data_IF_908680351007
#
_entry.id   IF_908680351007
#
_cell.length_a   1.000
_cell.length_b   1.000
_cell.length_c   1.000
_cell.angle_alpha   90.00
_cell.angle_beta   90.00
_cell.angle_gamma   90.00
#
_symmetry.space_group_name_H-M   'P 1'
#
loop_
_entity.id
_entity.type
_entity.pdbx_description
1 polymer ?
#
# COMPACT_ATOMS: atom_id res chain seq x y z
N UNK A 1 5.42 23.80 -21.10
CA UNK A 1 5.61 24.83 -20.17
C UNK A 1 6.13 24.23 -18.68
N UNK A 2 7.93 24.35 -18.68
CA UNK A 2 8.52 24.01 -17.40
C UNK A 2 8.33 22.52 -17.46
N UNK A 3 9.53 21.86 -18.24
CA UNK A 3 10.41 20.73 -17.38
C UNK A 3 11.37 21.30 -17.46
N UNK A 4 11.52 22.54 -15.87
CA UNK A 4 13.08 22.87 -15.70
C UNK A 4 13.65 21.81 -14.42
N UNK A 5 14.19 20.96 -15.42
CA UNK A 5 15.58 20.20 -14.85
C UNK A 5 15.74 21.06 -13.77
N UNK A 6 16.39 22.19 -13.97
CA UNK A 6 17.00 22.80 -13.19
C UNK A 6 15.92 23.44 -11.61
N UNK A 7 15.13 23.62 -11.88
CA UNK A 7 14.35 23.32 -10.49
C UNK A 7 14.51 22.58 -9.38
N UNK A 8 14.91 21.31 -9.99
CA UNK A 8 15.13 19.92 -8.85
C UNK A 8 16.76 19.48 -9.26
N UNK A 9 18.21 20.34 -9.97
CA UNK A 9 18.69 20.10 -10.50
C UNK A 9 19.59 19.64 -9.31
N UNK A 10 19.55 20.15 -8.05
CA UNK A 10 20.01 19.52 -6.40
C UNK A 10 19.94 18.54 -5.96
N UNK A 11 18.41 18.29 -5.95
CA UNK A 11 17.82 17.48 -5.52
C UNK A 11 17.87 15.82 -6.39
N UNK A 12 17.77 16.26 -7.98
CA UNK A 12 18.46 14.84 -8.43
C UNK A 12 19.10 13.86 -8.02
N UNK A 13 20.41 13.81 -7.56
CA UNK A 13 21.41 13.40 -8.02
C UNK A 13 21.41 12.06 -5.77
N UNK A 14 20.75 12.84 -5.15
CA UNK A 14 20.49 12.37 -4.17
C UNK A 14 19.03 11.33 -4.03
N UNK A 15 18.20 11.74 -4.99
CA UNK A 15 16.69 11.31 -5.25
C UNK A 15 17.26 9.73 -6.02
N UNK A 16 17.74 10.43 -7.17
CA UNK A 16 18.52 8.84 -7.69
C UNK A 16 19.15 7.82 -7.10
N UNK A 17 19.78 8.36 -6.54
CA UNK A 17 20.69 7.51 -5.37
C UNK A 17 19.72 6.18 -4.70
N UNK A 18 18.88 6.92 -4.17
CA UNK A 18 17.98 6.81 -3.52
C UNK A 18 16.70 5.64 -3.90
N UNK A 19 15.99 5.97 -5.30
CA UNK A 19 15.50 5.20 -6.23
C UNK A 19 16.60 3.36 -7.14
N UNK A 20 17.97 4.07 -7.04
CA UNK A 20 18.48 3.21 -7.46
C UNK A 20 19.01 1.96 -6.39
N UNK A 21 19.23 2.26 -4.93
CA UNK A 21 19.75 1.39 -3.68
C UNK A 21 18.09 0.59 -3.86
N UNK A 22 17.21 0.99 -3.63
CA UNK A 22 15.57 0.72 -3.50
C UNK A 22 15.41 0.00 -5.14
N UNK A 23 15.43 -0.10 -5.91
CA UNK A 23 15.64 -0.67 -7.10
C UNK A 23 16.22 -2.01 -7.23
N UNK A 24 17.69 -2.06 -6.82
CA UNK A 24 18.89 -2.71 -5.98
C UNK A 24 17.98 -3.74 -4.91
N UNK A 25 17.81 -3.35 -4.07
CA UNK A 25 16.92 -3.87 -2.67
C UNK A 25 15.88 -5.18 -3.54
N UNK A 26 14.92 -4.11 -4.45
CA UNK A 26 14.04 -5.28 -5.05
C UNK A 26 14.33 -6.22 -5.56
N UNK A 27 15.37 -5.95 -6.41
CA UNK A 27 16.07 -7.03 -7.77
C UNK A 27 16.47 -7.91 -6.68
N UNK A 28 17.22 -7.92 -5.55
CA UNK A 28 18.04 -8.59 -4.87
C UNK A 28 16.83 -9.96 -4.11
N UNK A 29 16.02 -9.29 -3.84
CA UNK A 29 14.51 -9.63 -3.13
C UNK A 29 14.20 -10.84 -3.77
N UNK A 30 14.19 -10.32 -5.32
CA UNK A 30 13.65 -11.49 -6.40
C UNK A 30 14.41 -12.66 -6.38
N UNK A 31 15.69 -12.27 -6.63
CA UNK A 31 16.95 -13.12 -6.66
C UNK A 31 17.10 -14.10 -5.67
N UNK A 32 17.06 -13.85 -4.49
CA UNK A 32 17.60 -14.71 -3.10
C UNK A 32 16.37 -16.12 -2.99
N UNK A 33 15.24 -15.65 -3.80
CA UNK A 33 14.21 -16.95 -3.56
C UNK A 33 13.76 -17.10 -4.88
N UNK A 34 13.75 -16.56 -5.84
CA UNK A 34 13.28 -16.74 -7.00
C UNK A 34 11.51 -16.95 -7.15
N UNK A 35 10.76 -15.71 -6.20
CA UNK A 35 9.96 -15.68 -5.20
C UNK A 35 8.66 -15.69 -6.18
N UNK A 36 8.88 -15.41 -6.98
CA UNK A 36 7.72 -15.36 -8.23
C UNK A 36 7.67 -16.99 -8.99
N UNK A 37 8.84 -17.21 -9.30
CA UNK A 37 8.81 -18.87 -9.47
C UNK A 37 8.34 -19.60 -8.19
N UNK A 38 8.53 -19.30 -7.45
CA UNK A 38 7.89 -20.14 -5.90
C UNK A 38 6.57 -20.24 -5.65
N UNK A 39 6.53 -19.27 -5.56
CA UNK A 39 4.60 -18.71 -5.70
C UNK A 39 3.61 -19.34 -6.86
N UNK A 40 3.85 -19.26 -8.19
CA UNK A 40 4.22 -19.91 -9.27
C UNK A 40 3.77 -21.53 -8.96
N UNK A 41 5.20 -21.94 -8.81
CA UNK A 41 5.10 -23.24 -8.45
C UNK A 41 4.41 -23.91 -7.33
N UNK A 42 4.22 -23.31 -6.31
CA UNK A 42 3.19 -23.59 -5.13
C UNK A 42 2.05 -23.54 -5.69
N UNK A 43 1.05 -22.48 -6.47
CA UNK A 43 0.08 -22.61 -7.51
C UNK A 43 -0.14 -23.87 -8.28
N UNK A 44 1.09 -23.89 -9.07
CA UNK A 44 0.99 -24.95 -10.03
C UNK A 44 1.13 -26.51 -9.56
N UNK A 45 1.44 -26.68 -8.25
CA UNK A 45 2.16 -27.86 -7.64
C UNK A 45 0.51 -28.29 -7.05
N UNK A 46 -0.07 -27.31 -6.31
CA UNK A 46 -1.87 -27.43 -5.92
C UNK A 46 -2.59 -27.91 -7.21
N UNK A 47 -2.32 -27.31 -8.29
CA UNK A 47 -3.63 -28.06 -9.63
C UNK A 47 -3.23 -28.97 -9.86
N UNK A 48 -1.60 -29.52 -9.55
CA UNK A 48 -1.40 -30.92 -10.02
C UNK A 48 -1.28 -31.80 -9.38
N UNK A 49 -2.13 -31.25 -8.12
CA UNK A 49 -2.76 -32.54 -6.81
C UNK A 49 -1.31 -32.73 -5.81
N UNK A 50 -0.12 -31.92 -5.99
CA UNK A 50 1.21 -32.67 -5.77
C UNK A 50 1.53 -31.13 -4.46
N UNK A 51 0.58 -31.53 -3.07
CA UNK A 51 0.11 -30.94 -1.95
C UNK A 51 1.67 -30.95 -1.21
N UNK A 52 2.30 -31.95 -0.78
CA UNK A 52 3.47 -31.92 -0.50
C UNK A 52 4.18 -30.88 -0.52
N UNK A 53 4.74 -31.31 -2.14
CA UNK A 53 5.91 -30.54 -2.88
C UNK A 53 5.19 -28.88 -2.91
N UNK A 54 4.06 -28.49 -3.04
CA UNK A 54 3.36 -26.84 -2.85
C UNK A 54 3.40 -26.78 -0.84
N UNK A 55 3.33 -27.38 -0.14
CA UNK A 55 3.49 -26.96 1.23
C UNK A 55 5.11 -26.73 1.93
N UNK A 56 6.00 -28.13 0.93
CA UNK A 56 7.49 -27.98 0.61
C UNK A 56 8.43 -26.32 0.59
N UNK A 57 7.66 -25.46 -0.90
CA UNK A 57 8.00 -24.25 -1.12
C UNK A 57 6.94 -23.45 -0.29
N UNK A 58 5.94 -23.42 0.05
CA UNK A 58 5.62 -22.75 0.79
C UNK A 58 6.49 -22.42 2.41
N UNK A 59 6.90 -23.23 2.85
CA UNK A 59 7.53 -23.56 3.80
C UNK A 59 8.89 -22.75 3.88
N UNK A 60 9.55 -22.90 2.36
CA UNK A 60 10.94 -22.31 2.34
C UNK A 60 10.74 -21.01 2.19
N UNK A 61 9.83 -20.53 1.61
CA UNK A 61 8.81 -19.11 1.41
C UNK A 61 9.05 -18.26 2.79
N UNK A 62 8.04 -18.88 3.85
CA UNK A 62 7.38 -18.25 4.63
C UNK A 62 8.73 -18.55 6.07
N UNK A 63 10.05 -19.37 5.71
CA UNK A 63 10.99 -19.11 6.32
C UNK A 63 11.92 -18.58 5.98
N UNK A 64 12.14 -17.85 4.61
CA UNK A 64 12.82 -16.67 4.47
C UNK A 64 12.89 -15.35 4.63
N UNK A 65 10.90 -15.45 4.69
CA UNK A 65 10.37 -14.00 5.15
C UNK A 65 11.01 -13.71 6.90
N UNK A 66 10.45 -15.26 7.42
CA UNK A 66 10.57 -15.00 8.74
C UNK A 66 12.63 -14.45 9.63
N UNK A 67 13.29 -15.07 8.62
CA UNK A 67 14.75 -15.31 8.86
C UNK A 67 15.12 -13.47 8.70
N UNK A 68 14.68 -13.05 7.64
CA UNK A 68 14.90 -11.47 7.28
C UNK A 68 14.33 -10.82 8.37
N UNK A 69 12.97 -10.98 8.81
CA UNK A 69 12.17 -10.30 10.13
C UNK A 69 13.62 -10.43 10.83
N UNK A 70 13.78 -11.82 11.41
CA UNK A 70 15.19 -11.82 12.50
C UNK A 70 16.13 -10.78 12.38
N UNK A 71 16.26 -10.65 10.89
CA UNK A 71 17.51 -10.06 11.25
C UNK A 71 17.54 -9.01 10.87
N UNK A 72 16.56 -8.43 10.74
CA UNK A 72 16.21 -6.69 10.68
C UNK A 72 16.07 -6.24 12.51
N UNK A 73 16.13 -4.98 12.23
CA UNK A 73 16.20 -4.54 13.94
C UNK A 73 14.88 -4.15 14.00
N UNK A 74 14.07 -3.71 15.14
CA UNK A 74 12.79 -3.75 15.26
C UNK A 74 12.39 -2.05 14.46
N UNK A 75 12.68 -1.47 13.51
CA UNK A 75 12.64 -0.28 13.05
C UNK A 75 11.13 -1.10 12.61
N UNK A 76 10.32 -0.21 11.81
CA UNK A 76 8.79 -0.55 11.48
C UNK A 76 9.06 -0.63 10.13
N UNK A 77 9.93 0.60 8.98
CA UNK A 77 10.19 0.37 7.68
C UNK A 77 10.16 -0.83 6.80
N UNK A 78 11.69 -1.26 7.58
CA UNK A 78 11.65 -2.11 7.18
C UNK A 78 11.50 -3.79 7.06
N UNK A 79 10.13 -3.49 8.58
CA UNK A 79 9.77 -4.58 8.37
C UNK A 79 8.09 -4.99 7.71
N UNK A 80 7.94 -3.54 7.48
CA UNK A 80 6.71 -2.92 6.48
C UNK A 80 6.94 -3.20 5.27
N UNK A 81 8.01 -3.44 4.96
CA UNK A 81 8.42 -3.57 3.33
C UNK A 81 8.39 -5.16 3.06
N UNK A 82 9.41 -5.66 3.90
CA UNK A 82 9.36 -7.41 4.23
C UNK A 82 7.48 -8.06 4.25
N UNK A 83 7.21 -7.52 5.20
CA UNK A 83 5.34 -8.01 5.04
C UNK A 83 4.93 -7.61 3.99
N UNK A 84 5.16 -6.72 3.16
CA UNK A 84 4.48 -6.04 1.86
C UNK A 84 4.78 -6.88 0.49
N UNK A 85 6.47 -7.51 0.67
CA UNK A 85 6.74 -8.11 -0.41
C UNK A 85 6.35 -9.85 -0.20
N UNK A 86 6.07 -9.89 0.79
CA UNK A 86 5.90 -11.40 1.12
C UNK A 86 4.05 -11.83 1.74
N UNK A 87 3.23 -10.96 1.05
CA UNK A 87 1.89 -10.50 1.30
C UNK A 87 1.45 -12.24 0.93
N UNK A 88 1.75 -13.03 -0.43
CA UNK A 88 1.33 -14.10 -0.54
C UNK A 88 1.30 -15.22 0.27
N UNK A 89 2.36 -15.00 1.63
CA UNK A 89 2.37 -16.02 2.37
C UNK A 89 0.87 -16.63 2.64
N UNK A 90 1.05 -15.30 3.31
CA UNK A 90 -0.45 -15.68 3.90
C UNK A 90 -1.60 -16.43 3.12
N UNK A 91 -1.68 -15.68 1.68
CA UNK A 91 -2.70 -16.10 0.93
C UNK A 91 -2.62 -17.85 0.79
N UNK A 92 -0.94 -18.09 0.20
CA UNK A 92 -0.87 -20.08 -0.02
C UNK A 92 -1.23 -20.70 1.23
N UNK A 93 -0.57 -20.24 2.57
CA UNK A 93 -1.15 -20.69 3.59
C UNK A 93 -2.67 -20.98 3.66
N UNK A 94 -3.71 -19.84 3.13
CA UNK A 94 -5.03 -20.10 3.35
C UNK A 94 -5.37 -21.25 2.21
N UNK A 95 -4.99 -20.82 0.89
CA UNK A 95 -5.17 -21.70 -0.24
C UNK A 95 -4.74 -23.24 0.18
N UNK A 96 -3.78 -23.40 0.92
CA UNK A 96 -3.14 -24.62 0.81
C UNK A 96 -4.00 -25.69 2.04
N UNK A 97 -4.65 -24.65 2.91
CA UNK A 97 -5.96 -25.10 3.69
C UNK A 97 -7.12 -25.50 3.20
N UNK A 98 -6.82 -24.46 2.61
CA UNK A 98 -8.40 -25.02 1.76
C UNK A 98 -8.33 -26.28 0.92
N UNK A 99 -7.38 -26.11 0.35
CA UNK A 99 -7.43 -27.86 -0.70
C UNK A 99 -7.23 -29.05 0.48
N UNK A 100 -6.73 -28.81 1.33
CA UNK A 100 -6.70 -29.88 2.58
C UNK A 100 -8.28 -30.27 3.20
N UNK A 101 -8.90 -29.01 3.27
CA UNK A 101 -10.08 -29.06 4.17
C UNK A 101 -10.98 -29.91 2.84
N UNK A 102 -11.52 -29.39 1.15
CA UNK A 102 -11.95 -29.90 0.56
C UNK A 102 -11.65 -31.18 -0.19
N UNK A 103 -10.11 -31.53 -0.13
CA UNK A 103 -10.03 -32.48 0.29
C UNK A 103 -10.64 -34.27 1.06
N UNK A 104 -10.37 -33.12 2.09
CA UNK A 104 -11.29 -34.17 3.15
C UNK A 104 -13.05 -34.39 2.95
N UNK A 105 -13.62 -33.49 2.70
CA UNK A 105 -14.39 -33.29 2.04
C UNK A 105 -14.96 -34.52 1.66
N UNK A 106 -14.22 -34.72 -0.02
CA UNK A 106 -15.01 -34.86 -1.12
C UNK A 106 -14.00 -36.73 -1.11
N UNK A 107 -12.85 -36.79 -0.08
CA UNK A 107 -12.85 -38.21 -0.12
C UNK A 107 -13.81 -38.85 0.30
N UNK A 108 -14.81 -37.90 1.75
CA UNK A 108 -16.26 -38.56 2.16
C UNK A 108 -17.12 -38.95 0.93
N UNK A 109 -17.46 -38.15 0.23
CA UNK A 109 -18.45 -38.11 -0.87
C UNK A 109 -18.47 -39.60 -1.86
N UNK A 110 -17.20 -40.34 -2.47
CA UNK A 110 -17.24 -40.88 -3.45
C UNK A 110 -17.39 -41.91 -2.46
N UNK A 111 -17.05 -42.56 -1.34
CA UNK A 111 -17.07 -43.85 -0.44
C UNK A 111 -18.92 -43.92 -0.57
N UNK A 112 -19.67 -42.90 -0.78
CA UNK A 112 -20.96 -43.32 0.10
C UNK A 112 -22.06 -43.61 -1.32
N UNK A 113 -21.56 -43.92 -2.56
CA UNK A 113 -22.19 -43.79 -3.69
C UNK A 113 -21.68 -45.18 -4.85
N UNK A 114 -21.14 -46.16 -3.84
CA UNK A 114 -20.98 -47.72 -4.30
C UNK A 114 -22.71 -48.53 -3.95
N UNK A 115 -23.44 -48.04 -4.65
CA UNK A 115 -24.20 -48.96 -5.10
C UNK A 115 -23.81 -50.38 -5.83
N UNK A 116 -23.67 -51.37 -5.68
CA UNK A 116 -23.28 -52.58 -6.60
C UNK A 116 -22.94 -52.15 -8.27
N UNK A 117 -21.72 -52.34 -8.83
CA UNK A 117 -21.31 -53.11 -9.45
C UNK A 117 -19.76 -53.63 -9.71
N UNK A 118 -19.33 -54.81 -9.93
CA UNK A 118 -17.86 -54.96 -9.96
C UNK A 118 -17.51 -54.43 -11.00
N UNK A 119 -16.38 -54.66 -10.88
CA UNK A 119 -15.46 -54.27 -12.43
C UNK A 119 -14.60 -53.03 -12.13
N UNK A 120 -13.52 -52.38 -11.23
CA UNK A 120 -12.03 -51.99 -12.04
C UNK A 120 -11.18 -51.93 -10.36
N UNK A 121 -10.61 -52.23 -9.71
CA UNK A 121 -9.57 -51.91 -8.66
C UNK A 121 -8.36 -50.82 -8.95
N UNK A 122 -8.90 -49.62 -9.68
CA UNK A 122 -7.80 -48.51 -9.63
C UNK A 122 -7.86 -47.73 -9.35
N UNK A 123 -9.44 -47.32 -8.68
CA UNK A 123 -9.73 -46.20 -8.21
C UNK A 123 -9.30 -45.57 -6.48
N UNK A 124 -8.96 -46.68 -5.81
CA UNK A 124 -8.57 -46.85 -4.32
C UNK A 124 -6.99 -46.23 -3.99
N UNK A 125 -5.89 -46.29 -4.83
CA UNK A 125 -4.79 -45.84 -4.76
C UNK A 125 -4.43 -44.49 -5.01
N UNK A 126 -5.66 -43.64 -5.71
CA UNK A 126 -4.92 -42.13 -5.76
C UNK A 126 -5.51 -41.40 -4.11
N UNK A 127 -6.59 -41.73 -3.36
CA UNK A 127 -7.36 -41.43 -2.02
C UNK A 127 -5.85 -41.84 -0.84
N UNK A 128 -5.18 -42.96 -1.35
CA UNK A 128 -4.18 -43.07 0.05
C UNK A 128 -2.66 -42.13 -0.52
N UNK A 129 -2.27 -41.76 -1.20
CA UNK A 129 -1.30 -40.59 -1.65
C UNK A 129 -1.61 -39.53 -1.09
N UNK A 130 -3.22 -38.86 -0.91
CA UNK A 130 -2.97 -37.60 -0.87
C UNK A 130 -3.18 -37.50 0.21
N UNK A 131 -4.11 -38.43 1.31
CA UNK A 131 -4.08 -38.56 2.60
C UNK A 131 -2.48 -38.73 3.21
N UNK A 132 -1.91 -39.44 2.80
CA UNK A 132 -0.44 -39.80 3.19
C UNK A 132 0.37 -37.99 3.16
N UNK A 133 0.31 -37.31 2.06
CA UNK A 133 0.29 -35.86 1.71
C UNK A 133 0.00 -34.96 3.05
N UNK A 134 -1.61 -35.32 3.40
CA UNK A 134 -2.04 -34.62 4.29
C UNK A 134 -1.49 -34.42 5.77
N UNK A 135 -1.38 -35.84 5.83
CA UNK A 135 -1.15 -36.35 7.26
C UNK A 135 0.71 -35.67 7.48
N UNK A 136 1.41 -35.78 6.69
CA UNK A 136 2.44 -35.26 7.07
C UNK A 136 2.77 -34.02 6.82
N UNK A 137 2.02 -33.28 6.24
CA UNK A 137 1.68 -31.67 6.37
C UNK A 137 1.51 -31.33 7.01
N UNK A 138 0.28 -31.94 8.13
CA UNK A 138 -0.06 -31.49 9.43
C UNK A 138 0.58 -31.66 10.65
N UNK A 139 1.40 -32.60 10.45
CA UNK A 139 2.61 -33.30 11.37
C UNK A 139 3.81 -32.16 11.73
N UNK A 140 4.29 -31.75 10.38
CA UNK A 140 5.36 -30.87 10.61
C UNK A 140 4.83 -29.54 10.98
N UNK A 141 3.68 -29.41 10.32
CA UNK A 141 3.17 -27.51 10.54
C UNK A 141 2.77 -28.01 12.30
N UNK A 142 2.31 -29.15 12.86
CA UNK A 142 2.48 -28.83 14.22
C UNK A 142 3.65 -28.89 15.33
N UNK A 143 4.42 -29.32 14.42
CA UNK A 143 6.20 -29.54 14.98
C UNK A 143 6.51 -28.04 14.78
N UNK A 144 6.02 -27.22 13.67
CA UNK A 144 6.73 -25.50 13.65
C UNK A 144 5.85 -24.59 14.53
N UNK A 145 4.53 -25.57 14.63
CA UNK A 145 3.80 -24.42 15.81
C UNK A 145 4.41 -24.60 17.56
N UNK A 146 4.85 -25.62 17.63
CA UNK A 146 5.38 -26.04 19.19
C UNK A 146 6.50 -25.45 18.99
N UNK A 147 7.61 -24.93 17.66
CA UNK A 147 8.83 -24.87 17.51
C UNK A 147 8.94 -22.98 17.89
N UNK A 148 7.57 -22.59 17.28
CA UNK A 148 7.58 -21.39 17.19
C UNK A 148 6.88 -20.80 18.58
N UNK A 149 6.13 -21.49 19.51
CA UNK A 149 5.81 -21.41 21.02
C UNK A 149 7.06 -20.92 21.85
N UNK A 150 7.84 -22.28 21.98
CA UNK A 150 9.20 -22.59 22.41
C UNK A 150 10.01 -21.68 22.41
N UNK A 151 9.90 -20.74 21.05
CA UNK A 151 10.93 -19.57 20.97
C UNK A 151 10.25 -18.23 21.44
N UNK A 152 8.85 -18.18 21.42
CA UNK A 152 8.18 -16.89 22.55
C UNK A 152 8.66 -17.19 23.82
N UNK A 153 8.20 -18.59 24.41
CA UNK A 153 8.71 -18.90 25.42
C UNK A 153 10.46 -18.49 25.96
N UNK A 154 11.25 -18.66 25.09
CA UNK A 154 12.30 -18.06 25.20
C UNK A 154 12.94 -16.67 24.95
N UNK A 155 11.81 -15.54 25.21
CA UNK A 155 11.86 -14.27 24.65
C UNK A 155 12.23 -14.02 23.27
N UNK A 156 12.43 -15.20 22.47
CA UNK A 156 12.82 -14.69 20.96
C UNK A 156 11.65 -14.41 20.50
N UNK A 157 11.96 -13.46 19.03
CA UNK A 157 11.12 -13.88 17.78
C UNK A 157 10.26 -14.39 17.03
N UNK A 158 9.32 -14.26 17.37
CA UNK A 158 8.16 -15.56 16.79
C UNK A 158 7.74 -15.67 15.54
N UNK A 159 7.49 -16.98 14.64
CA UNK A 159 6.88 -16.84 13.01
C UNK A 159 5.95 -15.66 13.36
N UNK A 160 5.91 -15.13 12.40
CA UNK A 160 4.67 -14.32 11.54
C UNK A 160 3.41 -15.29 11.76
N UNK A 161 2.46 -14.94 12.20
CA UNK A 161 0.96 -15.43 12.01
C UNK A 161 1.08 -17.18 12.11
N UNK A 162 1.46 -17.68 13.19
CA UNK A 162 1.76 -18.59 14.06
C UNK A 162 1.41 -18.59 15.38
N UNK A 163 0.42 -19.60 16.34
CA UNK A 163 0.24 -20.59 15.73
C UNK A 163 -1.11 -21.02 14.40
N UNK A 164 -1.01 -21.97 13.34
CA UNK A 164 -1.52 -22.46 12.36
C UNK A 164 -2.73 -23.16 13.03
N UNK A 165 -2.18 -23.59 14.18
CA UNK A 165 -3.54 -25.36 14.33
C UNK A 165 -3.90 -25.89 13.68
N UNK A 166 -3.60 -26.46 12.50
CA UNK A 166 -4.24 -27.37 11.14
C UNK A 166 -4.45 -28.64 11.92
N UNK A 167 -3.52 -29.23 12.71
CA UNK A 167 -4.51 -30.32 13.49
C UNK A 167 -5.66 -30.30 14.07
N UNK A 168 -5.55 -29.16 14.64
CA UNK A 168 -6.78 -28.79 15.40
C UNK A 168 -7.91 -28.61 14.39
N UNK A 169 -7.93 -28.45 13.61
CA UNK A 169 -8.91 -27.98 12.10
C UNK A 169 -9.10 -29.34 11.61
N UNK A 170 -7.95 -30.17 11.64
CA UNK A 170 -8.24 -31.30 11.26
C UNK A 170 -9.07 -32.23 11.97
N UNK A 171 -8.54 -32.35 13.12
CA UNK A 171 -9.05 -33.35 14.08
C UNK A 171 -10.48 -32.86 14.41
N UNK A 172 -11.13 -31.83 14.44
CA UNK A 172 -12.81 -31.13 14.44
C UNK A 172 -13.16 -31.30 13.72
N UNK A 173 -12.71 -31.40 12.15
CA UNK A 173 -13.49 -32.30 11.19
C UNK A 173 -13.91 -33.19 11.29
N UNK A 174 -12.92 -33.87 11.64
CA UNK A 174 -12.80 -35.82 11.87
C UNK A 174 -13.61 -36.19 13.05
N UNK A 175 -13.79 -35.48 13.88
CA UNK A 175 -14.80 -35.95 15.19
C UNK A 175 -16.20 -35.53 14.93
N UNK A 176 -16.70 -34.72 13.95
CA UNK A 176 -18.36 -34.80 13.30
C UNK A 176 -18.61 -35.17 12.25
N UNK A 177 -18.54 -36.76 12.11
CA UNK A 177 -18.97 -37.25 10.97
C UNK A 177 -20.02 -36.65 10.49
N UNK A 178 -21.22 -36.41 11.11
CA UNK A 178 -22.90 -36.14 11.00
C UNK A 178 -23.15 -35.23 9.89
N UNK A 179 -22.27 -33.70 10.33
CA UNK A 179 -22.02 -32.91 9.56
C UNK A 179 -21.51 -32.76 8.24
N UNK A 180 -21.03 -33.36 8.10
CA UNK A 180 -19.83 -33.74 7.16
C UNK A 180 -20.30 -34.53 5.87
N UNK A 181 -20.83 -35.52 6.02
CA UNK A 181 -21.40 -36.65 5.12
C UNK A 181 -20.18 -37.40 5.10
N UNK A 182 -19.56 -37.87 6.33
CA UNK A 182 -17.99 -38.50 6.56
C UNK A 182 -18.13 -40.07 6.49
N UNK A 183 -17.52 -40.76 5.76
CA UNK A 183 -17.11 -42.30 5.80
C UNK A 183 -16.49 -42.16 7.34
N UNK A 184 -17.05 -43.21 8.17
CA UNK A 184 -17.44 -43.62 9.61
C UNK A 184 -15.66 -44.32 9.28
N UNK A 185 -15.77 -45.23 8.76
CA UNK A 185 -14.30 -45.90 8.81
C UNK A 185 -12.90 -45.14 8.11
N UNK A 186 -13.12 -44.13 7.12
CA UNK A 186 -12.15 -43.11 6.76
C UNK A 186 -11.53 -42.19 7.80
N UNK A 187 -12.69 -41.71 8.10
CA UNK A 187 -12.36 -40.79 9.06
C UNK A 187 -11.82 -41.15 10.54
N UNK A 188 -11.94 -42.37 11.00
CA UNK A 188 -11.46 -43.38 11.88
C UNK A 188 -10.20 -43.42 11.64
N UNK A 189 -9.79 -43.79 10.63
CA UNK A 189 -8.69 -43.77 10.10
C UNK A 189 -7.54 -42.89 10.30
N UNK A 190 -7.47 -42.12 9.51
CA UNK A 190 -7.22 -40.48 9.38
C UNK A 190 -6.82 -40.19 10.71
N UNK A 191 -7.88 -39.86 11.59
CA UNK A 191 -7.94 -39.55 13.38
C UNK A 191 -7.01 -40.12 13.91
N UNK A 192 -7.10 -41.48 13.76
CA UNK A 192 -6.20 -42.57 14.49
C UNK A 192 -4.60 -41.94 14.09
N UNK A 193 -4.58 -42.09 12.89
CA UNK A 193 -3.13 -41.84 12.09
C UNK A 193 -2.78 -40.36 12.57
N UNK A 194 -3.16 -39.27 12.73
CA UNK A 194 -3.21 -37.75 13.34
C UNK A 194 -2.89 -37.97 15.31
N UNK A 195 -3.71 -38.97 15.68
CA UNK A 195 -3.58 -39.12 16.98
C UNK A 195 -2.12 -40.56 17.49
N UNK A 196 -1.59 -40.86 15.98
CA UNK A 196 -0.70 -41.72 16.63
C UNK A 196 0.56 -41.13 16.08
N UNK A 197 0.44 -40.26 16.03
CA UNK A 197 1.72 -39.46 15.65
C UNK A 197 3.02 -38.49 16.56
N UNK A 198 3.34 -39.43 17.72
CA UNK A 198 3.87 -39.29 18.55
C UNK A 198 4.92 -40.14 18.51
N UNK A 199 4.69 -41.48 18.39
CA UNK A 199 5.72 -42.63 18.70
C UNK A 199 6.61 -43.25 17.87
N UNK A 200 6.23 -42.87 16.29
CA UNK A 200 7.00 -43.73 15.30
C UNK A 200 8.23 -42.48 14.88
N UNK A 201 9.26 -43.38 14.88
CA UNK A 201 10.73 -42.75 14.30
C UNK A 201 10.34 -42.67 12.84
N UNK A 202 10.07 -41.00 12.38
CA UNK A 202 9.87 -40.80 11.11
C UNK A 202 11.13 -40.14 10.80
N UNK A 203 12.18 -40.77 10.92
CA UNK A 203 13.86 -40.48 11.04
C UNK A 203 14.04 -39.85 9.40
N UNK A 204 13.44 -40.73 8.48
CA UNK A 204 13.91 -39.65 7.01
C UNK A 204 13.19 -38.72 6.22
N UNK A 205 11.85 -39.07 6.38
CA UNK A 205 11.03 -38.37 5.70
C UNK A 205 11.14 -36.79 6.42
N UNK A 206 11.04 -36.45 7.55
CA UNK A 206 10.94 -35.08 8.21
C UNK A 206 12.99 -34.31 7.66
N UNK A 207 13.40 -35.13 7.30
CA UNK A 207 14.74 -34.15 7.07
C UNK A 207 14.48 -34.12 5.46
N UNK A 208 13.41 -34.41 4.75
CA UNK A 208 13.40 -33.61 3.69
C UNK A 208 12.83 -32.12 3.22
N UNK A 209 12.16 -31.75 4.32
CA UNK A 209 11.89 -30.26 5.17
C UNK A 209 13.06 -29.60 5.66
N UNK A 210 14.17 -30.07 6.22
CA UNK A 210 14.81 -29.50 6.81
C UNK A 210 15.83 -29.03 5.78
N UNK A 211 15.26 -27.48 5.75
CA UNK A 211 15.96 -26.28 4.81
C UNK A 211 17.18 -26.50 4.91
N UNK A 212 18.17 -27.14 5.11
CA UNK A 212 19.54 -26.67 5.57
C UNK A 212 20.30 -25.72 5.60
N UNK A 213 20.81 -24.74 5.99
CA UNK A 213 21.38 -23.44 6.15
C UNK A 213 22.61 -23.57 5.68
N UNK A 214 22.74 -23.78 4.01
CA UNK A 214 23.76 -23.45 3.47
C UNK A 214 24.71 -22.31 4.04
N UNK A 215 26.10 -22.18 4.61
CA UNK A 215 26.55 -20.99 4.54
C UNK A 215 26.51 -19.52 3.30
N UNK A 216 26.09 -20.47 2.02
CA UNK A 216 25.90 -19.25 0.90
C UNK A 216 24.16 -18.59 1.39
N UNK A 217 23.17 -19.05 1.77
CA UNK A 217 21.94 -18.69 2.33
C UNK A 217 22.00 -17.23 3.09
N UNK A 218 23.08 -17.58 4.28
CA UNK A 218 22.97 -16.93 5.23
C UNK A 218 23.88 -15.67 4.73
N UNK A 219 25.33 -16.16 4.28
CA UNK A 219 25.87 -14.56 3.40
C UNK A 219 24.81 -13.76 2.57
N UNK A 220 24.09 -14.62 1.79
CA UNK A 220 22.64 -13.57 1.12
C UNK A 220 21.64 -12.85 1.96
N UNK A 221 21.61 -13.37 3.19
CA UNK A 221 20.69 -12.72 4.07
C UNK A 221 21.52 -11.65 4.84
N UNK A 222 22.70 -11.84 4.96
CA UNK A 222 23.62 -10.78 5.52
C UNK A 222 23.73 -9.55 4.71
N UNK A 223 23.82 -9.99 3.02
CA UNK A 223 24.04 -9.27 1.85
C UNK A 223 22.76 -8.50 1.83
N UNK A 224 21.64 -8.84 2.07
CA UNK A 224 19.92 -7.75 2.24
C UNK A 224 20.45 -7.21 3.37
N UNK A 225 20.78 -7.65 4.46
CA UNK A 225 20.75 -6.29 5.34
C UNK A 225 20.88 -5.46 5.32
N UNK A 226 22.36 -5.65 5.06
CA UNK A 226 23.56 -4.40 4.13
C UNK A 226 22.65 -3.47 3.14
N UNK A 227 21.99 -4.24 2.32
CA UNK A 227 21.20 -3.50 0.96
C UNK A 227 20.46 -2.44 1.97
N UNK A 228 19.14 -3.47 2.36
CA UNK A 228 18.47 -2.35 3.17
C UNK A 228 18.87 -0.75 3.99
N UNK A 229 19.93 -1.26 5.08
CA UNK A 229 20.51 -0.11 5.52
C UNK A 229 21.08 0.63 4.83
N UNK A 230 21.44 0.83 3.65
CA UNK A 230 21.84 1.39 2.69
C UNK A 230 20.63 2.22 2.12
N UNK A 231 19.78 1.45 1.55
CA UNK A 231 18.55 2.11 1.20
C UNK A 231 18.13 2.85 2.05
N UNK A 232 17.77 2.67 3.71
CA UNK A 232 17.92 3.75 4.44
C UNK A 232 18.50 5.09 4.33
N UNK A 233 19.59 4.71 4.59
CA UNK A 233 20.76 5.60 4.40
C UNK A 233 20.20 6.77 3.57
N UNK A 234 20.56 5.93 2.42
CA UNK A 234 20.15 7.04 1.06
C UNK A 234 18.80 7.52 1.52
N UNK A 235 17.82 7.24 1.39
CA UNK A 235 16.37 8.18 2.23
C UNK A 235 16.50 9.21 2.71
N UNK A 236 17.16 8.72 4.14
CA UNK A 236 17.61 10.16 5.09
C UNK A 236 18.35 10.63 4.64
N UNK A 237 19.68 10.62 3.65
CA UNK A 237 19.94 11.53 3.04
C UNK A 237 19.61 12.72 2.35
N UNK A 238 18.79 12.13 1.22
CA UNK A 238 17.39 12.66 0.63
C UNK A 238 16.63 13.61 0.81
N UNK A 239 16.11 13.13 2.25
CA UNK A 239 14.81 13.93 2.92
C UNK A 239 15.81 15.19 3.55
N UNK A 240 17.70 14.91 4.20
CA UNK A 240 18.05 16.18 4.38
C UNK A 240 18.11 16.98 3.68
N UNK A 241 18.68 16.66 1.91
CA UNK A 241 18.65 17.81 1.42
C UNK A 241 17.94 18.63 0.55
N UNK A 242 16.90 17.59 0.84
CA UNK A 242 15.17 18.24 0.61
C UNK A 242 15.03 19.18 1.45
N UNK A 243 14.75 18.81 2.83
CA UNK A 243 15.03 19.35 3.75
C UNK A 243 15.59 20.69 4.11
N UNK A 244 16.87 20.80 3.82
CA UNK A 244 18.04 21.72 3.61
C UNK A 244 17.45 22.94 1.99
N UNK A 245 17.36 22.03 0.89
CA UNK A 245 16.81 22.89 -0.21
C UNK A 245 15.16 23.88 0.17
N UNK A 246 14.45 23.25 1.24
CA UNK A 246 13.08 24.16 1.26
C UNK A 246 13.58 25.09 2.41
N UNK A 247 14.09 24.97 3.66
CA UNK A 247 14.72 25.71 4.57
C UNK A 247 15.88 27.43 4.14
N UNK A 248 16.30 26.47 2.57
CA UNK A 248 17.73 27.87 2.08
C UNK A 248 17.13 28.46 1.14
N UNK A 249 15.67 28.21 1.15
CA UNK A 249 14.76 29.22 0.09
C UNK A 249 13.90 29.77 0.99
N UNK A 250 13.55 29.80 2.23
CA UNK A 250 12.87 29.80 3.13
C UNK A 250 11.42 30.37 2.90
N UNK A 251 10.62 29.50 2.11
CA UNK A 251 9.59 29.49 1.48
C UNK A 251 8.45 30.25 2.30
N UNK A 252 8.32 28.83 3.12
CA UNK A 252 7.28 28.92 3.86
C UNK A 252 7.21 30.25 4.79
N UNK A 253 8.52 30.56 5.53
CA UNK A 253 8.18 31.65 6.22
C UNK A 253 8.15 32.95 6.22
N UNK A 254 8.55 33.59 4.26
CA UNK A 254 8.77 34.35 3.67
C UNK A 254 7.18 34.17 3.22
N UNK A 255 6.46 33.39 2.56
CA UNK A 255 5.17 33.03 2.16
C UNK A 255 4.31 33.58 3.29
N UNK A 256 4.25 32.98 4.51
CA UNK A 256 3.43 33.64 5.65
C UNK A 256 3.61 35.25 5.84
N UNK A 257 4.66 35.89 5.68
CA UNK A 257 4.91 36.85 6.41
C UNK A 257 4.47 38.09 5.33
N UNK A 258 4.39 37.75 3.70
CA UNK A 258 3.57 38.18 2.76
C UNK A 258 2.14 38.34 2.35
N UNK A 259 2.14 36.94 3.39
CA UNK A 259 0.27 37.19 3.01
C UNK A 259 0.04 37.91 4.26
N UNK A 260 0.86 38.32 5.53
CA UNK A 260 0.20 39.11 6.86
C UNK A 260 0.61 40.74 6.55
N UNK A 261 1.62 40.78 5.43
CA UNK A 261 1.77 42.16 5.21
C UNK A 261 1.01 42.27 3.86
N UNK A 262 -0.16 41.78 3.11
CA UNK A 262 -0.99 41.65 2.23
C UNK A 262 -0.29 41.85 0.95
N UNK A 263 0.42 41.26 0.62
CA UNK A 263 1.81 41.33 -0.52
C UNK A 263 1.33 40.00 -1.44
N UNK A 264 0.27 39.55 -2.11
CA UNK A 264 -0.04 38.47 -2.22
C UNK A 264 0.77 37.87 -3.39
N UNK A 265 1.17 38.84 -4.04
CA UNK A 265 1.78 38.33 -5.51
C UNK A 265 2.82 37.56 -5.10
N UNK A 266 3.92 38.22 -4.30
CA UNK A 266 5.21 37.71 -3.72
C UNK A 266 4.90 36.61 -2.76
N UNK A 267 3.74 36.25 -2.23
CA UNK A 267 2.86 34.82 -1.37
C UNK A 267 2.46 33.92 -2.61
N UNK A 268 1.65 34.10 -3.43
CA UNK A 268 1.69 33.13 -4.50
C UNK A 268 2.86 32.69 -5.43
N UNK A 269 3.33 34.09 -5.65
CA UNK A 269 4.68 33.42 -6.35
C UNK A 269 5.92 32.16 -5.52
N UNK A 270 5.87 32.50 -4.60
CA UNK A 270 6.74 31.64 -3.86
C UNK A 270 5.81 30.16 -3.10
N UNK A 271 4.32 30.27 -3.36
CA UNK A 271 3.54 29.21 -2.94
C UNK A 271 3.62 28.39 -4.71
N UNK A 272 3.62 28.67 -5.44
CA UNK A 272 3.64 28.30 -7.25
C UNK A 272 4.96 27.47 -7.53
N UNK A 273 5.78 28.10 -6.97
CA UNK A 273 7.50 27.70 -6.96
C UNK A 273 7.27 26.37 -5.86
N UNK A 274 6.44 26.06 -4.90
CA UNK A 274 6.87 24.87 -3.89
C UNK A 274 6.10 24.10 -4.56
N UNK A 275 5.32 24.22 -5.51
CA UNK A 275 4.49 23.42 -6.09
C UNK A 275 4.81 23.11 -6.90
N UNK A 276 5.63 23.56 -7.98
CA UNK A 276 6.27 23.05 -8.87
C UNK A 276 7.53 21.87 -8.68
N UNK A 277 8.16 22.82 -7.49
CA UNK A 277 9.09 21.56 -7.27
C UNK A 277 8.53 20.13 -6.64
N UNK A 278 7.21 20.03 -6.00
CA UNK A 278 6.83 19.20 -5.80
C UNK A 278 6.35 17.88 -7.05
N UNK A 279 5.95 18.51 -7.83
CA UNK A 279 5.29 18.28 -9.33
C UNK A 279 6.38 17.58 -10.18
N UNK A 280 7.67 18.12 -10.33
CA UNK A 280 8.88 17.75 -10.34
C UNK A 280 9.35 16.88 -9.86
N UNK A 281 9.44 16.72 -8.57
CA UNK A 281 9.62 15.65 -7.82
C UNK A 281 9.06 13.93 -8.49
N UNK A 282 7.57 14.73 -8.26
CA UNK A 282 6.53 13.35 -8.54
C UNK A 282 6.81 13.09 -10.05
N UNK A 283 6.39 14.25 -10.86
CA UNK A 283 7.00 13.72 -12.07
C UNK A 283 8.27 12.78 -12.61
N UNK A 284 9.56 12.99 -11.90
CA UNK A 284 10.43 12.55 -11.70
C UNK A 284 10.59 10.74 -11.36
N UNK A 285 9.95 10.84 -10.06
CA UNK A 285 9.43 9.52 -9.38
C UNK A 285 8.68 8.20 -10.65
N UNK A 286 7.83 8.98 -11.02
CA UNK A 286 6.54 8.40 -11.81
C UNK A 286 7.80 7.54 -12.97
N UNK A 287 8.30 8.34 -13.81
CA UNK A 287 9.34 8.23 -14.62
C UNK A 287 10.21 6.83 -13.85
N UNK A 288 10.34 6.31 -12.97
CA UNK A 288 11.18 5.15 -11.81
C UNK A 288 10.03 4.42 -11.27
N UNK A 289 8.77 4.36 -12.09
CA UNK A 289 7.52 4.01 -10.97
C UNK A 289 7.90 3.71 -9.57
N UNK A 290 8.07 4.91 -8.85
CA UNK A 290 8.11 5.53 -7.95
C UNK A 290 7.45 6.15 -6.94
N UNK A 291 6.76 6.56 -7.68
CA UNK A 291 5.84 7.50 -6.73
C UNK A 291 4.86 7.60 -5.68
N UNK A 292 4.51 6.50 -5.70
CA UNK A 292 4.20 6.57 -4.60
C UNK A 292 4.64 6.38 -3.65
N UNK A 293 5.75 5.80 -3.38
CA UNK A 293 7.26 6.12 -2.08
C UNK A 293 7.75 7.29 -2.33
N UNK A 294 7.87 8.28 -2.98
CA UNK A 294 8.33 9.58 -3.27
C UNK A 294 7.15 10.32 -2.48
N UNK A 295 6.00 10.21 -3.00
CA UNK A 295 4.58 11.06 -2.72
C UNK A 295 4.68 10.82 -1.36
N UNK A 296 5.04 9.56 -0.24
CA UNK A 296 4.68 9.69 1.01
C UNK A 296 5.48 10.05 1.84
N UNK A 297 6.72 10.38 1.28
CA UNK A 297 7.84 10.89 1.47
C UNK A 297 7.57 12.66 1.91
N UNK A 298 6.83 12.74 0.96
CA UNK A 298 6.84 14.40 0.72
C UNK A 298 6.06 15.06 1.39
N UNK A 299 4.66 14.02 1.79
CA UNK A 299 3.66 14.65 2.65
C UNK A 299 3.63 15.52 3.79
N UNK A 300 5.03 15.27 4.95
CA UNK A 300 5.45 16.25 6.06
C UNK A 300 5.63 17.18 5.65
N UNK A 301 6.65 17.41 4.15
CA UNK A 301 7.06 18.94 3.72
C UNK A 301 5.98 19.66 3.39
N UNK A 302 5.12 19.24 2.76
CA UNK A 302 3.98 19.51 2.41
C UNK A 302 2.81 20.29 2.74
N UNK A 303 2.75 19.60 4.16
CA UNK A 303 1.55 20.17 4.89
C UNK A 303 1.68 21.16 5.56
N UNK A 304 2.55 21.63 5.69
CA UNK A 304 2.60 23.00 5.95
C UNK A 304 2.15 23.83 5.35
N UNK A 305 2.89 23.46 3.95
CA UNK A 305 2.18 24.95 2.68
C UNK A 305 0.97 24.87 2.30
N UNK A 306 0.15 23.58 3.01
CA UNK A 306 -1.41 23.58 2.94
C UNK A 306 -2.00 24.31 3.57
N UNK A 307 -1.57 24.59 5.17
CA UNK A 307 -1.71 25.75 5.58
C UNK A 307 -1.45 27.05 4.99
N UNK A 308 -0.52 27.42 4.98
CA UNK A 308 -0.31 28.23 4.22
C UNK A 308 -1.23 29.08 2.57
N UNK A 309 -1.42 27.68 1.66
CA UNK A 309 -2.61 27.74 0.99
C UNK A 309 -3.73 28.23 1.35
N UNK A 310 -4.48 27.62 2.61
CA UNK A 310 -5.35 27.98 3.38
C UNK A 310 -5.58 29.64 3.94
N UNK A 311 -4.26 29.79 3.93
CA UNK A 311 -4.52 31.48 4.67
C UNK A 311 -5.12 31.99 3.53
N UNK A 312 -3.78 32.00 2.54
CA UNK A 312 -3.98 33.27 1.16
C UNK A 312 -5.15 32.86 0.92
N UNK A 313 -5.89 31.58 0.49
CA UNK A 313 -7.58 31.86 0.25
C UNK A 313 -8.33 32.47 0.90
N UNK A 314 -8.15 32.62 2.13
CA UNK A 314 -9.29 33.04 3.43
C UNK A 314 -8.62 34.68 2.99
N UNK A 315 -7.35 34.96 2.44
CA UNK A 315 -7.60 36.59 2.08
C UNK A 315 -8.16 36.70 0.32
N UNK A 316 -7.87 35.74 -0.24
CA UNK A 316 -8.34 36.19 -1.24
C UNK A 316 -9.69 36.05 -1.71
N UNK A 317 -10.66 34.94 -0.78
CA UNK A 317 -12.46 35.16 -0.69
C UNK A 317 -12.27 36.80 -0.50
N UNK A 318 -11.81 36.96 0.19
CA UNK A 318 -12.17 39.08 0.84
C UNK A 318 -12.22 39.82 0.31
N UNK A 319 -11.43 39.61 -1.59
CA UNK A 319 -11.25 40.52 -2.59
C UNK A 319 -12.58 39.71 -3.01
N UNK A 320 -12.29 38.30 -3.37
CA UNK A 320 -13.66 38.22 -4.64
C UNK A 320 -15.39 37.83 -4.04
N UNK A 321 -15.00 38.36 -2.81
CA UNK A 321 -16.60 38.91 -2.61
C UNK A 321 -16.63 40.51 -2.72
N UNK A 322 -15.75 41.10 -2.83
CA UNK A 322 -15.69 42.37 -2.93
C UNK A 322 -15.85 42.73 -4.18
N UNK A 323 -15.08 41.86 -4.90
CA UNK A 323 -14.71 42.20 -6.37
C UNK A 323 -15.73 43.26 -7.22
N UNK A 324 -16.82 43.14 -7.41
CA UNK A 324 -17.79 44.03 -7.96
C UNK A 324 -17.85 45.48 -7.46
N UNK A 325 -17.68 45.51 -5.97
CA UNK A 325 -17.47 46.80 -5.59
C UNK A 325 -15.94 47.24 -6.01
N UNK A 326 -14.86 46.64 -5.63
CA UNK A 326 -13.27 47.08 -5.86
C UNK A 326 -13.14 47.32 -7.74
N UNK A 327 -14.06 46.65 -8.32
CA UNK A 327 -14.23 47.23 -9.63
C UNK A 327 -14.36 48.15 -10.24
N UNK A 328 -15.64 48.49 -9.49
CA UNK A 328 -16.54 50.08 -9.96
C UNK A 328 -15.92 51.31 -8.83
N UNK A 329 -14.68 50.47 -7.53
CA UNK A 329 -14.10 51.51 -7.23
C UNK A 329 -12.76 52.68 -7.60
N UNK A 330 -12.46 53.83 -7.79
CA UNK A 330 -11.18 54.75 -8.24
C UNK A 330 -10.23 54.01 -8.23
N UNK A 331 -9.76 53.40 -6.50
CA UNK A 331 -8.60 52.87 -5.88
C UNK A 331 -7.86 51.84 -6.86
N UNK A 332 -6.76 52.02 -7.35
CA UNK A 332 -5.71 51.64 -8.17
C UNK A 332 -5.23 50.07 -7.27
N UNK A 333 -5.31 50.22 -5.67
CA UNK A 333 -4.94 49.30 -4.95
C UNK A 333 -5.31 47.90 -4.77
N UNK A 334 -6.32 47.75 -4.56
CA UNK A 334 -7.29 46.27 -4.46
C UNK A 334 -7.87 45.72 -5.57
N UNK A 335 -7.76 46.51 -6.95
CA UNK A 335 -7.96 46.32 -8.13
C UNK A 335 -6.43 45.83 -8.60
N UNK A 336 -5.41 45.92 -8.01
CA UNK A 336 -4.17 44.94 -8.89
C UNK A 336 -4.09 43.83 -7.66
N UNK A 337 -4.65 43.65 -6.34
CA UNK A 337 -4.72 42.56 -5.91
C UNK A 337 -5.85 41.47 -5.90
N UNK A 338 -7.07 42.16 -6.56
CA UNK A 338 -7.92 41.29 -7.29
C UNK A 338 -7.34 40.36 -8.23
N UNK A 339 -6.53 41.28 -8.97
CA UNK A 339 -6.45 40.96 -10.42
C UNK A 339 -5.29 39.76 -10.67
N UNK A 340 -4.21 40.04 -8.91
CA UNK A 340 -3.71 39.13 -8.58
C UNK A 340 -3.98 37.76 -8.26
N UNK A 341 -5.14 37.81 -7.34
CA UNK A 341 -6.09 36.74 -7.33
C UNK A 341 -6.27 36.02 -8.28
N UNK A 342 -7.01 36.40 -9.47
CA UNK A 342 -7.83 36.19 -10.52
C UNK A 342 -6.61 35.27 -11.30
N UNK A 343 -5.98 36.20 -11.35
CA UNK A 343 -4.57 35.17 -11.93
C UNK A 343 -4.14 34.02 -11.06
N UNK A 344 -3.38 33.68 -10.10
CA UNK A 344 -3.72 32.72 -8.89
C UNK A 344 -4.41 31.66 -9.39
N UNK A 345 -6.04 32.13 -9.51
CA UNK A 345 -6.81 30.86 -9.35
C UNK A 345 -6.66 30.21 -10.99
N UNK A 346 -6.42 31.57 -11.91
CA UNK A 346 -6.54 30.53 -13.37
C UNK A 346 -4.87 29.46 -13.34
N UNK A 347 -3.76 29.96 -12.49
CA UNK A 347 -2.80 29.17 -12.32
C UNK A 347 -2.59 27.64 -12.25
N UNK A 348 -3.98 28.04 -10.75
CA UNK A 348 -3.95 26.61 -9.59
C UNK A 348 -4.88 25.71 -10.66
N UNK A 349 -5.92 26.24 -11.28
CA UNK A 349 -6.71 26.03 -12.44
C UNK A 349 -5.70 25.15 -13.66
N UNK A 350 -4.90 25.20 -13.76
CA UNK A 350 -3.83 24.72 -15.06
C UNK A 350 -3.05 23.89 -14.31
N UNK A 351 -2.49 23.86 -13.14
CA UNK A 351 -1.50 22.84 -12.12
C UNK A 351 -2.84 21.57 -11.42
N UNK A 352 -3.95 21.91 -11.27
CA UNK A 352 -4.94 20.86 -11.01
C UNK A 352 -5.02 19.98 -11.68
N UNK A 353 -5.30 20.36 -13.55
CA UNK A 353 -5.08 19.49 -15.01
C UNK A 353 -3.84 19.01 -15.62
N UNK A 354 -2.55 20.03 -14.67
CA UNK A 354 -1.65 18.68 -14.83
C UNK A 354 -1.75 17.55 -14.05
N UNK A 355 -1.99 17.83 -12.86
CA UNK A 355 -2.24 16.52 -11.82
C UNK A 355 -2.71 15.53 -12.43
N UNK A 356 -4.15 15.81 -12.97
CA UNK A 356 -5.12 15.39 -13.73
C UNK A 356 -4.67 14.69 -14.86
N UNK A 357 -4.19 15.11 -15.63
CA UNK A 357 -3.78 14.39 -16.76
C UNK A 357 -2.49 13.71 -16.30
N UNK A 358 -1.71 13.49 -15.89
CA UNK A 358 -0.51 12.58 -15.15
C UNK A 358 -1.48 11.43 -14.35
N UNK A 359 -2.40 11.76 -13.91
CA UNK A 359 -2.81 10.80 -12.90
C UNK A 359 -2.17 10.74 -11.49
N UNK A 360 -1.58 11.69 -10.75
CA UNK A 360 -1.00 11.61 -10.14
C UNK A 360 -2.13 12.38 -8.93
N UNK A 361 -2.45 11.26 -8.17
CA UNK A 361 -3.51 11.74 -6.95
C UNK A 361 -2.47 11.66 -5.45
N UNK A 362 -2.41 13.09 -4.90
CA UNK A 362 -2.18 13.55 -4.17
C UNK A 362 -3.04 14.40 -2.58
N UNK A 363 -2.68 14.08 -1.89
CA UNK A 363 -3.55 14.48 -1.09
C UNK A 363 -3.49 16.20 -1.46
N UNK A 364 -4.88 16.79 -1.39
CA UNK A 364 -5.48 17.84 -0.83
C UNK A 364 -5.14 18.71 -2.30
N UNK A 365 -5.18 17.69 -3.63
CA UNK A 365 -5.77 18.19 -4.79
C UNK A 365 -6.70 17.74 -5.38
N UNK A 366 -7.43 17.95 -6.47
CA UNK A 366 -7.44 19.68 -6.68
C UNK A 366 -8.12 20.09 -5.91
N UNK A 367 -7.46 21.53 -5.92
CA UNK A 367 -7.98 22.85 -5.36
C UNK A 367 -9.15 23.40 -5.26
N UNK A 368 -9.27 22.94 -6.74
CA UNK A 368 -11.15 23.48 -7.33
C UNK A 368 -11.20 25.06 -6.79
N UNK A 369 -10.16 26.11 -6.87
CA UNK A 369 -10.18 27.70 -6.59
C UNK A 369 -11.25 28.42 -7.81
N UNK A 370 -11.05 27.96 -8.71
CA UNK A 370 -12.02 28.76 -9.96
C UNK A 370 -13.70 27.99 -9.42
N UNK A 371 -14.01 26.59 -9.04
CA UNK A 371 -15.78 26.80 -8.71
C UNK A 371 -15.60 27.41 -7.53
N UNK A 372 -14.45 27.38 -6.27
CA UNK A 372 -15.12 28.45 -5.61
C UNK A 372 -15.24 29.92 -5.82
N UNK A 373 -14.35 30.39 -7.02
CA UNK A 373 -14.85 31.67 -7.24
C UNK A 373 -16.21 31.99 -7.78
N UNK A 374 -16.65 31.17 -8.74
CA UNK A 374 -17.53 31.48 -9.47
C UNK A 374 -18.83 31.02 -8.61
N UNK A 375 -19.12 30.55 -7.58
CA UNK A 375 -19.90 29.92 -6.60
C UNK A 375 -19.78 31.45 -5.31
N UNK A 376 -19.02 32.20 -4.86
CA UNK A 376 -18.56 32.89 -4.34
C UNK A 376 -19.08 34.42 -5.18
N UNK A 377 -18.75 34.60 -6.64
CA UNK A 377 -19.92 35.85 -7.59
C UNK A 377 -21.53 35.45 -7.82
N UNK A 378 -21.53 34.46 -7.44
CA UNK A 378 -23.18 33.39 -7.76
C UNK A 378 -23.86 34.15 -6.69
N UNK A 379 -23.17 33.46 -5.37
CA UNK A 379 -23.75 33.95 -4.58
C UNK A 379 -24.18 35.97 -4.36
N UNK A 380 -22.88 36.25 -3.91
CA UNK A 380 -23.39 38.42 -4.15
C UNK A 380 -24.55 38.69 -5.30
N UNK A 381 -23.83 38.13 -6.32
CA UNK A 381 -25.11 38.77 -7.54
C UNK A 381 -26.49 38.12 -6.86
N UNK A 382 -26.79 37.25 -6.43
CA UNK A 382 -27.76 36.73 -5.85
C UNK A 382 -28.68 37.61 -4.89
N UNK A 383 -27.37 37.67 -3.40
CA UNK A 383 -27.99 38.88 -2.76
C UNK A 383 -27.94 40.67 -3.13
N UNK A 384 -27.33 40.53 -4.26
CA UNK A 384 -27.60 41.90 -4.65
C UNK A 384 -28.91 42.25 -4.99
N UNK A 385 -29.42 40.84 -5.98
CA UNK A 385 -30.47 40.77 -6.65
C UNK A 385 -32.01 41.09 -5.36
N UNK A 386 -31.51 40.31 -4.53
CA UNK A 386 -32.82 39.96 -3.39
C UNK A 386 -32.60 41.57 -2.88
N UNK A 387 -31.69 42.08 -2.70
CA UNK A 387 -31.89 43.51 -1.97
C UNK A 387 -32.33 43.95 -2.68
N UNK A 388 -32.04 44.40 -4.04
CA UNK A 388 -32.83 45.26 -5.23
C UNK A 388 -34.78 44.69 -4.92
N UNK A 389 -34.64 43.48 -5.03
CA UNK A 389 -36.24 43.10 -5.15
C UNK A 389 -37.05 43.47 -3.46
N UNK A 390 -36.16 43.46 -2.59
CA UNK A 390 -36.86 43.94 -1.02
C UNK A 390 -37.03 45.95 -1.41
N UNK A 391 -36.76 46.68 -1.78
CA UNK A 391 -36.68 47.87 -1.82
C UNK A 391 -37.69 48.56 -2.32
N UNK A 392 -38.51 47.91 -3.55
CA UNK A 392 -38.81 47.92 -4.49
C UNK A 392 -40.62 47.51 -4.87
N UNK A 393 -41.15 46.72 -3.39
CA UNK A 393 -42.05 46.15 -3.83
C UNK A 393 -43.35 47.04 -3.93
N UNK A 394 -43.17 47.99 -3.96
CA UNK A 394 -44.36 48.91 -4.74
C UNK A 394 -44.47 49.08 -6.28
N UNK A 395 -43.48 48.84 -6.76
CA UNK A 395 -42.63 49.16 -8.23
C UNK A 395 -42.57 47.54 -8.98
N UNK A 396 -43.01 46.72 -8.74
CA UNK A 396 -42.52 45.00 -9.16
C UNK A 396 -43.38 44.64 -10.24
N UNK A 397 -43.65 45.38 -10.97
CA UNK A 397 -44.71 45.07 -12.22
C UNK A 397 -43.57 45.08 -13.92
N UNK A 398 -42.18 46.09 -13.43
CA UNK A 398 -41.81 46.43 -14.39
C UNK A 398 -40.16 46.11 -14.22
N UNK A 399 -39.40 44.82 -13.85
CA UNK A 399 -38.41 44.22 -13.87
C UNK A 399 -37.79 43.99 -15.39
N UNK A 400 -38.82 43.32 -15.99
CA UNK A 400 -38.35 42.86 -17.33
C UNK A 400 -38.01 43.95 -18.79
N UNK A 401 -38.97 45.32 -18.13
CA UNK A 401 -39.15 46.36 -19.39
C UNK A 401 -38.30 47.12 -18.89
N UNK A 402 -36.49 47.00 -18.74
CA UNK A 402 -35.71 48.60 -19.09
C UNK A 402 -34.76 48.57 -20.07
N UNK A 403 -35.31 47.86 -21.43
CA UNK A 403 -34.81 48.19 -22.17
C UNK A 403 -35.82 48.56 -23.77
N UNK A 404 -36.25 49.48 -23.78
CA UNK A 404 -36.64 50.46 -25.07
C UNK A 404 -36.12 51.78 -24.70
#
# INVERSE_FOLDING_TARGET
MMIDKETIAELLPSLNEFMRMKGKLGLCLHLLLDSANIVTDVKSCILNGKLFKAYKNFIKYEKCRNDLLNLTDNKDDEQEFIRKHFNDVELMAEQIRDVIRLTLINATSNSASGTDNNDNDNDDYINDDIIQQIVKIVEYDTQLDADNQIRKDKDQRGCLNRPRNWKSLCTSMLANPVEIGTHKPFAQQMLTSLMNTGDNDSGDDMKELRIENDTAYYEELLAMRKYFQQTLLCEVEFCKIFKKFLETEDIFKQSNDYITNSNLFAAIENLVKAESIRYHLLAFAESHNEFNTINKLLIPYYEPIEQIYAKFINEAKYYCIRGIDIMRGQNPEPKKQLEVILRAIEIDEKIDKLYENNQFKITNRPHCWREMLFKIIEERVQQRVEAFQIEDRKLNQNWVTRYE
#
